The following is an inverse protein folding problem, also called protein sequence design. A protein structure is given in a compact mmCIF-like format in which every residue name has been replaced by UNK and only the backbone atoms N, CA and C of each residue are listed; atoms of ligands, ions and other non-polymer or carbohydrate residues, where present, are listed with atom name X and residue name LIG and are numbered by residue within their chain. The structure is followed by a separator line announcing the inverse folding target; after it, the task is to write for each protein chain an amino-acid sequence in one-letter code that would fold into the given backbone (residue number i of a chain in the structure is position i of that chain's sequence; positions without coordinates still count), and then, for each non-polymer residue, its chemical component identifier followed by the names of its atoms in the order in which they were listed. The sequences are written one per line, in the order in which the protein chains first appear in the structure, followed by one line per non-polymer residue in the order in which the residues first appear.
data_IF_475342454146
#
_entry.id   IF_475342454146
#
_cell.length_a   1.000
_cell.length_b   1.000
_cell.length_c   1.000
_cell.angle_alpha   90.00
_cell.angle_beta   90.00
_cell.angle_gamma   90.00
#
_symmetry.space_group_name_H-M   'P 1'
#
loop_
_entity.id
_entity.type
_entity.pdbx_description
1 polymer ?
#
# COMPACT_ATOMS: atom_id res chain seq x y z
N UNK A 1 -14.64 16.75 5.11
CA UNK A 1 -13.72 15.71 6.19
C UNK A 1 -13.46 14.71 5.22
N UNK A 2 -14.71 13.88 4.89
CA UNK A 2 -14.88 12.56 4.18
C UNK A 2 -14.32 12.79 2.65
N UNK A 3 -14.49 13.85 1.83
CA UNK A 3 -13.89 14.01 0.50
C UNK A 3 -12.42 14.28 0.33
N UNK A 4 -11.77 15.24 1.36
CA UNK A 4 -10.39 15.17 1.32
C UNK A 4 -9.96 13.59 1.73
N UNK A 5 -10.24 12.76 3.02
CA UNK A 5 -9.66 11.16 2.91
C UNK A 5 -10.04 10.35 1.31
N UNK A 6 -10.67 10.45 0.90
CA UNK A 6 -10.78 9.94 -0.43
C UNK A 6 -10.15 10.27 -0.74
N UNK A 7 -9.78 11.66 -1.41
CA UNK A 7 -9.13 12.04 -2.32
C UNK A 7 -7.63 11.68 -2.57
N UNK A 8 -7.42 11.50 -0.81
CA UNK A 8 -5.92 11.46 -0.50
C UNK A 8 -5.62 9.69 -0.20
N UNK A 9 -6.26 8.78 -0.19
CA UNK A 9 -6.60 7.23 -0.27
C UNK A 9 -6.64 7.23 -1.91
N UNK A 10 -7.52 7.72 -2.48
CA UNK A 10 -6.94 7.51 -4.19
C UNK A 10 -5.85 7.28 -4.38
N UNK A 11 -5.30 8.91 -4.22
CA UNK A 11 -3.65 9.55 -4.43
C UNK A 11 -3.15 8.55 -4.11
N UNK A 12 -2.97 7.71 -2.89
CA UNK A 12 -2.23 6.42 -2.10
C UNK A 12 -1.97 5.16 -3.18
N UNK A 13 -3.58 5.42 -3.70
CA UNK A 13 -3.60 3.66 -4.15
C UNK A 13 -3.02 4.26 -5.71
N UNK A 14 -2.64 5.04 -6.68
CA UNK A 14 -2.59 5.64 -7.45
C UNK A 14 -0.80 5.64 -7.24
N UNK A 15 -0.07 5.91 -6.80
CA UNK A 15 1.16 5.89 -6.18
C UNK A 15 1.39 4.02 -6.01
N UNK A 16 0.85 3.46 -4.91
CA UNK A 16 1.31 2.30 -4.51
C UNK A 16 1.33 1.31 -5.82
N UNK A 17 0.21 1.76 -7.21
CA UNK A 17 0.46 0.64 -8.69
C UNK A 17 1.40 1.34 -9.24
N UNK A 18 2.13 2.13 -9.06
CA UNK A 18 3.48 2.33 -9.98
C UNK A 18 4.38 1.66 -9.49
N UNK A 19 5.36 1.46 -10.62
CA UNK A 19 6.98 0.49 -10.33
C UNK A 19 7.44 0.80 -9.39
N UNK A 20 7.60 2.67 -9.07
CA UNK A 20 8.30 3.12 -8.12
C UNK A 20 7.80 2.44 -6.42
N UNK A 21 6.88 2.17 -6.49
CA UNK A 21 6.46 1.55 -5.31
C UNK A 21 6.59 0.35 -5.36
N UNK A 22 6.14 -0.83 -6.52
CA UNK A 22 7.22 -2.17 -6.45
C UNK A 22 8.31 -2.17 -6.47
N UNK A 23 9.46 -1.78 -6.79
CA UNK A 23 10.35 -1.71 -6.32
C UNK A 23 10.83 -1.35 -5.35
N UNK A 24 9.86 -0.52 -4.44
CA UNK A 24 10.24 -0.50 -3.13
C UNK A 24 9.96 -1.01 -1.64
N UNK A 25 9.07 -1.97 -2.34
CA UNK A 25 8.22 -2.97 -1.80
C UNK A 25 9.55 -4.61 -1.70
N UNK A 26 9.99 -4.65 -2.71
CA UNK A 26 11.10 -5.44 -3.20
C UNK A 26 12.24 -5.18 -2.47
N UNK A 27 12.86 -4.12 -2.21
CA UNK A 27 13.68 -3.56 -1.65
C UNK A 27 13.23 -4.15 0.04
N UNK A 28 12.39 -3.63 0.32
CA UNK A 28 11.98 -4.43 1.70
C UNK A 28 12.10 -5.17 2.10
N UNK A 29 11.05 -6.48 0.97
CA UNK A 29 11.49 -8.06 0.79
C UNK A 29 12.51 -8.27 1.26
N UNK A 30 13.64 -8.32 0.43
CA UNK A 30 14.73 -7.82 0.35
C UNK A 30 15.98 -8.22 1.55
N UNK A 31 15.58 -7.02 2.05
CA UNK A 31 16.00 -6.33 3.70
C UNK A 31 15.33 -7.53 4.57
N UNK A 32 14.28 -7.65 4.33
CA UNK A 32 13.68 -8.67 5.34
C UNK A 32 14.35 -9.79 5.59
N UNK A 33 14.30 -10.88 4.30
CA UNK A 33 14.57 -12.05 3.90
C UNK A 33 16.52 -11.99 4.16
N UNK A 34 17.58 -10.66 4.45
CA UNK A 34 18.44 -10.85 4.77
C UNK A 34 18.34 -10.83 6.48
N UNK A 35 17.53 -10.17 6.84
CA UNK A 35 17.50 -9.84 8.48
C UNK A 35 17.37 -11.43 8.99
N UNK A 36 16.36 -12.11 8.21
CA UNK A 36 15.87 -13.57 8.74
C UNK A 36 17.29 -14.58 8.33
N UNK A 37 18.29 -14.46 7.47
CA UNK A 37 18.99 -15.37 6.84
C UNK A 37 20.38 -14.96 8.18
N UNK A 38 20.46 -13.85 8.44
CA UNK A 38 21.45 -13.87 9.61
C UNK A 38 21.02 -13.87 10.91
N UNK A 39 20.27 -14.98 11.01
CA UNK A 39 19.87 -16.08 12.33
C UNK A 39 20.83 -16.85 12.95
N UNK A 40 22.13 -16.39 13.12
CA UNK A 40 23.12 -16.90 13.99
C UNK A 40 23.36 -15.48 14.30
N UNK A 41 23.31 -15.03 15.64
CA UNK A 41 23.95 -14.05 17.10
C UNK A 41 22.75 -13.22 17.46
N UNK A 42 23.47 -13.12 18.96
CA UNK A 42 22.35 -12.22 20.00
C UNK A 42 21.65 -10.88 19.32
N UNK A 43 21.62 -10.73 17.98
CA UNK A 43 21.10 -9.41 17.58
C UNK A 43 19.51 -9.33 17.55
N UNK A 44 18.86 -10.50 17.37
CA UNK A 44 17.34 -11.19 17.55
C UNK A 44 16.82 -10.31 18.46
N UNK A 45 17.30 -9.65 19.55
CA UNK A 45 16.60 -9.02 20.64
C UNK A 45 16.23 -8.14 20.40
N UNK A 46 17.46 -7.20 20.28
CA UNK A 46 17.70 -5.48 19.34
C UNK A 46 16.56 -4.84 18.14
N UNK A 47 16.38 -5.93 17.47
CA UNK A 47 15.61 -5.32 16.05
C UNK A 47 14.08 -6.20 16.27
N UNK A 48 13.83 -7.05 17.22
CA UNK A 48 12.41 -7.61 16.75
C UNK A 48 11.43 -6.92 16.27
N UNK A 49 11.26 -5.41 16.51
CA UNK A 49 10.50 -4.45 16.51
C UNK A 49 10.44 -3.79 14.71
N UNK A 50 11.75 -4.24 14.45
CA UNK A 50 11.79 -3.59 13.04
C UNK A 50 11.36 -4.92 12.37
N UNK A 51 12.15 -5.74 12.53
CA UNK A 51 11.66 -7.40 11.69
C UNK A 51 9.82 -7.48 11.64
N UNK A 52 9.18 -7.26 12.71
CA UNK A 52 7.89 -7.41 12.81
C UNK A 52 6.79 -5.81 12.04
N UNK A 53 7.56 -4.89 11.67
CA UNK A 53 7.42 -3.88 11.23
C UNK A 53 7.52 -4.27 9.64
N UNK A 54 8.34 -4.38 9.08
CA UNK A 54 8.84 -4.79 8.03
C UNK A 54 7.98 -6.43 7.99
N UNK A 55 7.81 -7.65 8.04
CA UNK A 55 6.76 -8.53 8.11
C UNK A 55 5.27 -7.98 7.87
N UNK A 56 5.18 -6.92 8.72
CA UNK A 56 3.78 -6.37 8.39
C UNK A 56 3.93 -5.52 7.05
N UNK A 57 4.53 -4.49 6.94
CA UNK A 57 4.67 -3.87 5.98
C UNK A 57 4.37 -5.15 4.18
N UNK A 58 5.15 -6.40 4.27
CA UNK A 58 5.56 -7.31 3.47
C UNK A 58 4.53 -7.72 3.46
N UNK A 59 3.54 -8.38 3.91
CA UNK A 59 2.76 -9.45 4.07
C UNK A 59 1.01 -8.16 3.67
N UNK A 60 1.55 -6.84 3.74
CA UNK A 60 0.14 -5.71 3.13
C UNK A 60 0.50 -5.51 2.19
N UNK A 61 1.43 -5.26 1.57
CA UNK A 61 2.09 -5.29 -0.09
C UNK A 61 1.89 -5.85 -0.77
N UNK A 62 1.93 -7.54 -0.19
CA UNK A 62 1.60 -8.45 -1.00
C UNK A 62 -0.20 -8.52 -1.27
N UNK A 63 -0.58 -9.03 -0.16
CA UNK A 63 -2.31 -8.21 -0.27
C UNK A 63 -2.66 -7.52 -1.22
N UNK A 64 -1.90 -6.51 -1.27
CA UNK A 64 -2.38 -5.19 -1.93
C UNK A 64 -2.24 -6.00 -3.17
N UNK A 65 -0.82 -6.24 -3.81
CA UNK A 65 -0.50 -6.66 -5.05
C UNK A 65 -1.52 -7.80 -5.73
N UNK A 66 -1.67 -9.03 -4.74
CA UNK A 66 -2.64 -9.81 -5.24
C UNK A 66 -4.19 -9.68 -5.31
N UNK A 67 -4.85 -8.43 -4.79
CA UNK A 67 -5.80 -8.24 -4.85
C UNK A 67 -6.09 -7.07 -6.05
N UNK A 68 -5.15 -6.85 -6.59
CA UNK A 68 -5.04 -5.77 -7.87
C UNK A 68 -4.74 -6.81 -9.03
N UNK A 69 -4.46 -7.65 -8.99
CA UNK A 69 -4.10 -8.76 -10.03
C UNK A 69 -5.59 -9.31 -10.12
N UNK A 70 -6.19 -9.71 -8.98
CA UNK A 70 -7.77 -10.18 -9.07
C UNK A 70 -8.47 -9.15 -9.63
N UNK A 71 -8.97 -7.84 -9.18
CA UNK A 71 -9.19 -6.87 -10.23
C UNK A 71 -9.01 -7.08 -11.33
N UNK A 72 -7.64 -6.77 -11.64
CA UNK A 72 -7.12 -6.66 -13.23
C UNK A 72 -7.66 -7.94 -13.76
N UNK A 73 -8.12 -9.35 -13.36
CA UNK A 73 -8.43 -10.60 -13.86
C UNK A 73 -10.18 -10.50 -13.92
N UNK A 74 -10.73 -9.80 -13.00
CA UNK A 74 -12.78 -9.82 -12.82
C UNK A 74 -12.38 -8.33 -14.36
N UNK A 75 -12.04 -7.65 -14.42
CA UNK A 75 -11.98 -6.16 -15.56
C UNK A 75 -11.69 -7.16 -16.91
N UNK A 76 -10.99 -8.28 -16.97
CA UNK A 76 -10.66 -8.72 -18.50
C UNK A 76 -11.78 -9.83 -18.43
N UNK A 77 -12.66 -10.61 -17.15
CA UNK A 77 -13.66 -11.06 -17.55
C UNK A 77 -14.80 -10.06 -17.80
N UNK A 78 -15.07 -9.41 -17.28
CA UNK A 78 -16.01 -8.23 -17.72
C UNK A 78 -16.36 -7.94 -19.19
N UNK A 79 -14.46 -8.03 -19.99
CA UNK A 79 -14.84 -7.17 -21.13
C UNK A 79 -14.61 -8.57 -22.22
N UNK A 80 -14.62 -9.56 -21.81
CA UNK A 80 -14.80 -10.60 -23.11
C UNK A 80 -15.80 -11.44 -22.50
N UNK A 81 -16.49 -11.63 -21.26
CA UNK A 81 -18.02 -12.19 -20.41
C UNK A 81 -19.29 -11.55 -21.98
N UNK A 82 -19.56 -12.14 -22.56
CA UNK A 82 -21.10 -12.19 -23.50
C UNK A 82 -22.46 -12.51 -22.96
N UNK A 83 -22.01 -13.54 -21.24
CA UNK A 83 -23.18 -13.59 -20.19
C UNK A 83 -23.99 -12.48 -19.38
N UNK A 84 -24.50 -12.21 -19.28
CA UNK A 84 -25.28 -11.08 -19.10
C UNK A 84 -25.12 -11.59 -17.20
N UNK A 85 -25.56 -12.66 -16.98
CA UNK A 85 -25.49 -13.37 -15.08
C UNK A 85 -23.85 -13.01 -14.67
N UNK A 86 -22.96 -14.00 -15.58
CA UNK A 86 -21.35 -13.43 -15.25
C UNK A 86 -21.33 -12.27 -15.58
N UNK A 87 -21.50 -11.14 -16.01
CA UNK A 87 -21.40 -10.41 -15.73
C UNK A 87 -21.72 -9.51 -14.56
N UNK A 88 -22.66 -9.54 -14.08
CA UNK A 88 -23.40 -8.87 -13.10
C UNK A 88 -22.75 -9.56 -11.88
N UNK A 89 -22.47 -11.26 -11.46
CA UNK A 89 -21.66 -11.76 -10.54
C UNK A 89 -20.18 -11.02 -10.51
N UNK A 90 -19.48 -10.84 -11.61
CA UNK A 90 -18.58 -10.04 -11.89
C UNK A 90 -17.92 -8.61 -11.37
N UNK A 91 -19.17 -7.86 -12.10
CA UNK A 91 -19.31 -6.86 -10.84
C UNK A 91 -19.16 -7.22 -9.57
N UNK A 92 -20.06 -7.44 -9.14
CA UNK A 92 -20.67 -7.17 -7.50
C UNK A 92 -19.30 -7.81 -6.55
N UNK A 93 -18.68 -9.08 -7.19
CA UNK A 93 -17.20 -9.36 -7.21
C UNK A 93 -15.50 -8.24 -7.23
N UNK A 94 -16.01 -7.46 -8.34
CA UNK A 94 -15.54 -6.16 -8.35
C UNK A 94 -15.14 -5.15 -7.32
N UNK A 95 -16.99 -4.72 -7.42
CA UNK A 95 -17.13 -3.95 -5.71
C UNK A 95 -16.41 -3.98 -4.54
N UNK A 96 -16.21 -5.62 -4.17
CA UNK A 96 -16.31 -5.76 -2.76
C UNK A 96 -14.67 -5.96 -2.68
N UNK A 97 -14.28 -6.16 -3.98
CA UNK A 97 -12.52 -6.54 -4.29
C UNK A 97 -12.20 -4.70 -3.90
N UNK A 98 -13.04 -3.94 -4.56
CA UNK A 98 -12.28 -2.09 -4.68
C UNK A 98 -12.18 -2.32 -2.94
N UNK A 99 -13.63 -2.54 -2.39
CA UNK A 99 -13.45 -1.98 -0.78
C UNK A 99 -12.87 -2.31 -0.24
N UNK A 100 -11.80 -3.81 -0.37
CA UNK A 100 -11.26 -4.67 0.03
C UNK A 100 -9.52 -4.16 0.11
N UNK A 101 -9.77 -3.50 -1.08
CA UNK A 101 -8.29 -3.42 -1.65
C UNK A 101 -8.11 -1.93 -1.18
N UNK A 102 -9.11 -1.05 -1.15
CA UNK A 102 -9.12 0.40 -0.51
C UNK A 102 -8.91 0.51 1.85
N UNK A 103 -9.45 -0.49 1.95
CA UNK A 103 -8.94 -1.27 3.17
C UNK A 103 -7.82 -1.82 3.17
N UNK A 104 -7.06 -2.44 2.53
CA UNK A 104 -5.30 -2.51 2.13
C UNK A 104 -4.40 -1.55 2.31
N UNK A 105 -5.12 -0.38 1.34
CA UNK A 105 -4.61 0.92 0.95
C UNK A 105 -4.73 1.27 2.29
N UNK A 106 -5.29 1.54 3.21
CA UNK A 106 -5.44 2.36 4.27
C UNK A 106 -4.52 2.00 5.07
N UNK A 107 -4.62 0.44 5.46
CA UNK A 107 -3.20 -0.18 6.47
C UNK A 107 -1.95 -0.08 6.26
N UNK A 108 -1.92 -0.20 4.68
CA UNK A 108 -0.45 0.04 4.23
C UNK A 108 0.05 1.36 4.18
N UNK A 109 -1.00 2.22 4.21
CA UNK A 109 -0.82 3.92 4.11
C UNK A 109 -0.19 3.83 5.46
N UNK A 110 -1.04 3.70 6.80
CA UNK A 110 -0.83 3.84 8.11
C UNK A 110 0.31 3.75 8.50
N UNK A 111 0.89 1.98 8.12
CA UNK A 111 2.42 1.38 8.87
C UNK A 111 3.63 1.65 7.83
N UNK A 112 3.21 2.35 7.10
CA UNK A 112 4.54 3.26 5.71
C UNK A 112 4.61 4.35 6.19
N UNK A 113 3.68 4.97 6.86
CA UNK A 113 3.90 6.58 6.69
C UNK A 113 3.69 6.14 8.67
N UNK A 114 5.47 7.08 9.12
CA UNK A 114 4.77 6.82 10.30
C UNK A 114 3.59 8.29 11.12
N UNK A 115 2.77 8.54 11.40
CA UNK A 115 1.91 9.38 12.32
C UNK A 115 2.63 9.18 12.93
N UNK A 116 3.41 10.11 13.85
CA UNK A 116 3.53 11.04 15.13
C UNK A 116 3.10 12.00 15.76
N UNK A 117 3.29 12.26 16.84
CA UNK A 117 2.72 13.01 17.77
C UNK A 117 2.77 13.87 16.89
N UNK A 118 3.37 14.55 16.64
CA UNK A 118 4.02 15.69 15.70
C UNK A 118 2.96 16.39 14.73
N UNK A 119 2.64 15.10 13.75
CA UNK A 119 1.91 15.29 12.96
C UNK A 119 0.97 15.36 12.97
N UNK A 120 0.16 15.52 14.63
CA UNK A 120 -0.86 15.48 14.98
C UNK A 120 -1.30 16.97 14.86
N UNK A 121 -0.23 17.89 15.02
CA UNK A 121 -0.43 19.09 15.23
C UNK A 121 -1.13 20.10 14.10
N UNK A 122 -2.12 20.61 14.33
CA UNK A 122 -2.24 21.45 13.40
C UNK A 122 -2.12 22.09 12.45
N UNK A 123 -0.59 22.69 13.03
CA UNK A 123 0.04 23.65 12.28
C UNK A 123 0.91 23.50 11.56
N UNK A 124 0.85 22.52 10.46
CA UNK A 124 1.95 22.52 9.38
C UNK A 124 2.14 23.80 8.84
N UNK A 125 3.19 24.74 8.53
CA UNK A 125 3.45 26.16 7.61
C UNK A 125 4.10 25.63 6.41
N UNK A 126 3.73 25.70 5.72
CA UNK A 126 4.47 25.71 3.93
C UNK A 126 4.87 26.69 3.71
N UNK A 127 6.33 26.85 3.79
CA UNK A 127 7.34 27.91 3.24
C UNK A 127 7.72 27.86 2.13
N UNK A 128 7.16 28.57 1.13
CA UNK A 128 8.07 28.30 -0.79
C UNK A 128 8.71 29.25 -0.70
N UNK A 129 10.00 29.57 -0.38
CA UNK A 129 11.05 30.60 -0.92
C UNK A 129 11.46 30.24 -2.24
N UNK A 130 10.97 30.86 -3.45
CA UNK A 130 11.83 31.21 -4.66
C UNK A 130 13.16 31.62 -4.47
N UNK A 131 13.89 30.42 -5.35
CA UNK A 131 15.06 30.29 -5.30
C UNK A 131 15.66 31.51 -6.84
N UNK A 132 16.33 32.71 -6.26
CA UNK A 132 16.57 33.94 -7.73
C UNK A 132 18.30 33.37 -7.75
N UNK A 133 18.39 32.48 -8.85
CA UNK A 133 19.89 32.53 -9.37
C UNK A 133 19.82 33.54 -10.15
N UNK A 134 21.15 34.19 -9.42
CA UNK A 134 22.24 35.39 -9.98
C UNK A 134 23.27 34.91 -10.70
#
# INVERSE_FOLDING_TARGET
MLSIQRRFLSRCADLLRTETARTYFEVIFSKLKALQKDGKDESRINNSALVTHLETVTTLAHKFYDKLEMLTQLDLLLKEGNDPEIQEIAKLDSEQLTEELDSVVNKLTDVVIPVTEYDLLNNCQLEITPLVTT
#
